data_IF_199261924946
#
_entry.id   IF_199261924946
#
_cell.length_a   1.000
_cell.length_b   1.000
_cell.length_c   1.000
_cell.angle_alpha   90.00
_cell.angle_beta   90.00
_cell.angle_gamma   90.00
#
_symmetry.space_group_name_H-M   'P 1'
#
loop_
_entity.id
_entity.type
_entity.pdbx_description
1 polymer ?
#
# COMPACT_ATOMS: atom_id res chain seq x y z
N UNK A 1 -25.26 6.69 16.97
CA UNK A 1 -24.60 6.91 18.45
C UNK A 1 -24.16 7.91 18.03
N UNK A 2 -23.77 9.18 18.25
CA UNK A 2 -22.82 10.00 17.92
C UNK A 2 -21.52 9.88 18.28
N UNK A 3 -20.74 9.53 17.71
CA UNK A 3 -18.91 9.31 17.91
C UNK A 3 -18.34 10.39 17.35
N UNK A 4 -17.13 11.43 18.62
CA UNK A 4 -16.53 12.37 18.07
C UNK A 4 -15.51 12.22 17.16
N UNK A 5 -15.20 13.18 16.31
CA UNK A 5 -14.06 13.07 15.14
C UNK A 5 -13.92 14.79 15.31
N UNK A 6 -12.49 15.51 15.55
CA UNK A 6 -11.20 15.10 14.62
C UNK A 6 -9.95 15.88 15.32
N UNK A 7 -9.30 15.12 15.16
CA UNK A 7 -7.72 15.34 15.33
C UNK A 7 -7.38 14.49 14.08
N UNK A 8 -6.50 15.34 13.48
CA UNK A 8 -5.85 14.65 11.87
C UNK A 8 -5.47 13.93 12.41
N UNK A 9 -5.35 12.67 11.50
CA UNK A 9 -4.92 11.57 11.28
C UNK A 9 -3.37 11.54 10.51
N UNK A 10 -2.23 11.27 11.21
CA UNK A 10 -1.33 11.20 10.16
C UNK A 10 -0.28 9.73 9.94
N UNK A 11 -0.34 9.58 8.24
CA UNK A 11 0.18 8.67 8.26
C UNK A 11 1.62 8.89 7.75
N UNK A 12 2.96 8.05 8.23
CA UNK A 12 3.88 8.54 8.02
C UNK A 12 4.70 7.17 6.94
N UNK A 13 5.26 8.18 5.66
CA UNK A 13 6.07 6.89 4.41
C UNK A 13 7.51 7.67 4.47
N UNK A 14 8.20 6.37 4.10
CA UNK A 14 9.62 6.77 3.98
C UNK A 14 9.95 5.79 2.36
N UNK A 15 9.63 6.05 1.56
CA UNK A 15 9.58 6.06 -0.15
C UNK A 15 11.15 5.50 -0.68
N UNK A 16 11.22 4.56 -0.45
CA UNK A 16 13.06 4.40 -0.94
C UNK A 16 12.62 3.33 -2.14
N UNK A 17 12.78 3.68 -3.39
CA UNK A 17 12.94 2.14 -4.29
C UNK A 17 14.55 1.97 -4.09
N UNK A 18 14.79 0.83 -3.75
CA UNK A 18 16.31 0.72 -3.89
C UNK A 18 16.83 -0.72 -5.10
N UNK A 19 17.24 -0.12 -6.09
CA UNK A 19 17.50 -1.25 -7.20
C UNK A 19 18.81 -1.87 -6.49
N UNK A 20 18.88 -3.67 -6.77
CA UNK A 20 19.81 -4.35 -6.36
C UNK A 20 21.26 -4.20 -6.91
N UNK A 21 21.60 -2.71 -7.79
CA UNK A 21 22.75 -2.80 -8.44
C UNK A 21 23.76 -1.60 -7.53
N UNK A 22 22.83 -0.67 -6.89
CA UNK A 22 23.83 0.45 -6.33
C UNK A 22 23.54 0.44 -4.85
N UNK A 23 24.08 0.27 -3.94
CA UNK A 23 24.68 0.60 -2.66
C UNK A 23 25.00 1.64 -2.59
N UNK A 24 24.27 3.19 -2.60
CA UNK A 24 24.46 4.12 -2.72
C UNK A 24 23.81 5.26 -2.88
N UNK A 25 22.42 5.49 -3.10
CA UNK A 25 21.96 6.46 -3.82
C UNK A 25 20.34 6.08 -3.26
N UNK A 26 19.34 6.24 -2.26
CA UNK A 26 18.24 6.74 -2.02
C UNK A 26 17.74 7.79 -3.03
N UNK A 27 17.13 7.15 -4.28
CA UNK A 27 15.91 8.64 -4.49
C UNK A 27 15.64 9.26 -3.88
N UNK A 28 15.66 10.57 -4.14
CA UNK A 28 14.40 11.54 -3.17
C UNK A 28 13.18 10.81 -3.87
N UNK A 29 11.96 11.24 -2.73
CA UNK A 29 10.64 11.22 -2.81
C UNK A 29 9.78 11.98 -4.51
N UNK A 30 10.49 13.26 -4.58
CA UNK A 30 10.12 14.18 -5.79
C UNK A 30 10.79 13.95 -7.10
N UNK A 31 11.81 13.03 -7.03
CA UNK A 31 12.29 12.21 -7.93
C UNK A 31 11.66 11.40 -8.59
N UNK A 32 10.88 10.58 -7.94
CA UNK A 32 10.68 9.34 -8.12
C UNK A 32 8.93 9.05 -8.04
N UNK A 33 8.39 9.91 -7.81
CA UNK A 33 6.66 10.12 -7.00
C UNK A 33 6.76 11.25 -7.56
N UNK A 34 4.88 11.85 -7.67
CA UNK A 34 4.62 12.64 -7.68
C UNK A 34 2.92 12.84 -7.04
N UNK A 35 2.29 13.82 -6.60
CA UNK A 35 1.12 13.83 -5.65
C UNK A 35 0.28 12.94 -7.07
N UNK A 36 -0.66 12.48 -6.41
CA UNK A 36 -2.22 12.04 -7.11
C UNK A 36 -3.05 13.12 -7.34
N UNK A 37 -3.31 12.77 -5.83
CA UNK A 37 -4.82 13.79 -5.25
C UNK A 37 -4.06 14.90 -3.73
N UNK A 38 -5.59 15.35 -3.45
CA UNK A 38 -5.37 16.38 -2.55
C UNK A 38 -3.12 16.53 -2.05
N UNK A 39 -3.27 17.60 -2.85
CA UNK A 39 -1.40 18.02 -2.77
C UNK A 39 -1.91 18.65 -0.82
N UNK A 40 -2.16 19.50 -0.67
CA UNK A 40 -2.87 20.14 0.84
C UNK A 40 -2.99 19.10 2.02
N UNK A 41 -3.24 17.77 1.91
CA UNK A 41 -3.08 16.68 2.57
C UNK A 41 -1.58 15.63 2.65
N UNK A 42 -0.77 16.29 2.20
CA UNK A 42 0.68 15.37 2.03
C UNK A 42 1.76 16.93 2.82
N UNK A 43 2.15 16.44 3.02
CA UNK A 43 3.35 17.04 3.60
C UNK A 43 5.21 16.48 3.25
N UNK A 44 5.52 16.60 3.19
CA UNK A 44 6.85 16.14 3.40
C UNK A 44 8.35 16.91 3.71
N UNK A 45 8.91 16.41 4.14
CA UNK A 45 9.85 17.06 5.45
C UNK A 45 11.18 15.62 5.02
N UNK A 46 12.17 16.16 4.62
CA UNK A 46 13.69 15.37 4.26
C UNK A 46 13.75 13.97 4.48
N UNK A 47 12.59 13.75 3.34
CA UNK A 47 12.36 12.50 2.50
C UNK A 47 11.58 11.50 2.87
N UNK A 48 10.52 12.35 3.97
CA UNK A 48 9.47 11.47 5.19
C UNK A 48 8.28 12.14 4.42
N UNK A 49 6.94 11.50 4.21
CA UNK A 49 6.02 11.90 3.42
C UNK A 49 5.27 11.92 4.85
N UNK A 50 3.96 12.54 4.74
CA UNK A 50 3.36 12.16 5.92
C UNK A 50 1.68 12.54 5.58
N UNK A 51 1.12 11.68 5.31
CA UNK A 51 -0.69 11.50 4.71
C UNK A 51 -1.69 12.17 5.65
N UNK A 52 -2.40 12.96 5.31
CA UNK A 52 -3.70 13.18 6.24
C UNK A 52 -4.92 12.72 5.57
N UNK A 53 -5.87 12.61 6.51
CA UNK A 53 -7.38 12.23 6.46
C UNK A 53 -7.99 13.01 7.48
N UNK A 54 -8.96 13.67 6.64
CA UNK A 54 -10.01 14.19 7.69
C UNK A 54 -11.06 14.60 6.55
N UNK A 55 -11.91 15.09 7.00
CA UNK A 55 -13.61 14.85 6.47
C UNK A 55 -13.94 15.53 5.20
N UNK A 56 -12.69 16.49 4.63
CA UNK A 56 -13.13 16.78 3.62
C UNK A 56 -11.49 15.85 2.21
N UNK A 57 -11.01 15.05 2.57
CA UNK A 57 -10.28 14.65 1.67
C UNK A 57 -9.31 13.62 2.54
N UNK A 58 -8.82 12.25 1.61
CA UNK A 58 -7.94 12.13 1.85
C UNK A 58 -6.44 12.33 1.16
N UNK A 59 -5.58 11.74 0.70
CA UNK A 59 -4.07 11.59 0.25
C UNK A 59 -4.15 10.43 -0.66
N UNK A 60 -2.79 10.98 -1.84
CA UNK A 60 -1.89 9.77 -2.35
C UNK A 60 -1.05 10.52 -3.21
N UNK A 61 -0.10 9.71 -3.64
CA UNK A 61 0.96 9.90 -4.88
C UNK A 61 1.36 8.76 -5.13
N UNK A 62 1.49 9.00 -6.22
CA UNK A 62 1.81 7.68 -7.32
C UNK A 62 3.24 7.54 -8.08
N UNK A 63 3.84 6.82 -8.59
CA UNK A 63 5.40 6.97 -9.13
C UNK A 63 4.50 7.90 -10.63
N UNK A 64 6.62 8.69 -11.13
CA UNK A 64 6.36 8.85 -11.90
C UNK A 64 6.20 8.45 -13.44
N UNK A 65 6.80 6.91 -13.68
CA UNK A 65 7.20 5.85 -14.11
C UNK A 65 6.31 4.47 -14.03
N UNK A 66 5.97 3.92 -14.96
CA UNK A 66 5.52 2.61 -14.90
C UNK A 66 6.90 1.58 -15.07
N UNK A 67 6.22 0.25 -14.56
CA UNK A 67 7.83 -0.73 -14.16
C UNK A 67 6.94 -2.25 -15.01
N UNK A 68 7.95 -2.80 -15.49
CA UNK A 68 7.25 -4.06 -16.14
C UNK A 68 8.55 -5.45 -15.13
N UNK A 69 7.50 -5.80 -13.77
CA UNK A 69 8.56 -6.23 -13.00
C UNK A 69 9.56 -5.71 -12.05
N UNK A 70 9.99 -6.08 -11.42
CA UNK A 70 10.91 -5.66 -10.02
C UNK A 70 10.54 -5.39 -8.72
N UNK A 71 11.62 -5.06 -7.69
CA UNK A 71 10.56 -5.01 -6.24
C UNK A 71 10.30 -3.98 -5.47
N UNK A 72 9.23 -3.17 -5.59
CA UNK A 72 9.08 -2.17 -4.81
C UNK A 72 8.65 -2.39 -3.82
N UNK A 73 9.52 -1.20 -2.74
CA UNK A 73 9.45 -0.79 -1.31
C UNK A 73 9.12 0.24 -0.23
N UNK A 74 8.20 -0.20 0.23
CA UNK A 74 8.33 1.54 1.12
C UNK A 74 8.77 1.19 2.56
N UNK A 75 8.58 2.35 3.24
CA UNK A 75 8.96 2.02 4.83
C UNK A 75 7.71 2.97 5.55
N UNK A 76 6.64 2.41 6.24
CA UNK A 76 5.39 2.64 6.30
C UNK A 76 5.19 2.49 8.08
N UNK A 77 4.49 3.73 8.84
CA UNK A 77 4.34 4.09 9.69
C UNK A 77 2.94 3.87 10.09
N UNK A 78 2.02 3.33 10.82
CA UNK A 78 0.82 3.39 10.45
C UNK A 78 0.26 4.54 10.78
N UNK A 79 -1.13 4.77 11.56
CA UNK A 79 -1.89 5.85 11.94
C UNK A 79 -1.94 5.18 13.46
N UNK A 80 -1.68 5.81 14.32
CA UNK A 80 -1.73 5.55 16.13
C UNK A 80 -3.42 6.30 16.53
N UNK A 81 -3.31 5.31 17.51
CA UNK A 81 -4.94 5.77 18.34
C UNK A 81 -5.88 4.92 17.50
N UNK A 82 -7.11 5.83 17.52
CA UNK A 82 -8.56 5.37 16.92
C UNK A 82 -8.46 5.31 15.60
N UNK A 83 -8.01 4.31 14.59
CA UNK A 83 -7.89 4.45 12.87
C UNK A 83 -8.97 3.73 12.07
N UNK A 84 -9.88 3.40 13.44
CA UNK A 84 -11.07 2.76 12.94
C UNK A 84 -11.50 3.74 11.56
N UNK A 85 -12.46 2.68 10.62
CA UNK A 85 -12.47 3.03 9.18
C UNK A 85 -11.65 3.81 8.14
N UNK A 86 -10.40 4.05 8.75
CA UNK A 86 -9.10 4.23 8.18
C UNK A 86 -8.32 3.20 6.51
N UNK A 87 -8.22 3.50 6.02
CA UNK A 87 -7.17 2.27 4.85
C UNK A 87 -6.38 3.00 4.31
N UNK A 88 -5.10 2.88 4.78
CA UNK A 88 -3.69 2.95 4.46
C UNK A 88 -3.33 1.75 3.04
N UNK A 89 -3.16 2.63 1.94
CA UNK A 89 -2.85 1.03 1.12
C UNK A 89 -1.46 1.73 0.27
N UNK A 90 -0.91 0.55 0.37
CA UNK A 90 0.34 0.80 -0.76
C UNK A 90 -0.04 -0.47 -1.99
N UNK A 91 0.22 0.04 -3.43
CA UNK A 91 -0.23 -1.06 -4.13
C UNK A 91 0.60 -0.76 -5.10
N UNK A 92 0.44 -1.85 -6.46
CA UNK A 92 0.95 -1.59 -8.12
C UNK A 92 -0.38 -1.59 -8.70
N UNK A 93 -0.67 -0.72 -9.49
CA UNK A 93 -1.68 -0.96 -10.77
C UNK A 93 -1.32 -0.45 -11.99
N UNK A 94 -2.22 -1.10 -12.87
CA UNK A 94 -2.33 -0.67 -14.55
C UNK A 94 -3.46 -0.23 -14.99
N UNK A 95 -3.35 0.44 -15.98
CA UNK A 95 -4.48 1.34 -16.15
C UNK A 95 -5.37 0.60 -16.93
N UNK A 96 -6.63 1.05 -16.68
CA UNK A 96 -8.47 0.88 -17.37
C UNK A 96 -8.66 -0.67 -16.18
N UNK A 97 -10.07 -0.59 -17.51
CA UNK A 97 -10.98 -2.22 -16.66
C UNK A 97 -10.45 -3.32 -16.81
N UNK A 98 -9.10 -3.70 -17.46
CA UNK A 98 -8.61 -4.73 -17.13
C UNK A 98 -7.06 -4.88 -16.36
N UNK A 99 -7.12 -3.54 -15.86
CA UNK A 99 -5.81 -4.13 -14.81
C UNK A 99 -5.40 -4.82 -14.21
N UNK A 100 -3.71 -5.01 -14.16
CA UNK A 100 -3.41 -5.82 -12.93
C UNK A 100 -3.33 -5.07 -11.40
N UNK A 101 -3.39 -5.30 -10.60
CA UNK A 101 -3.23 -4.75 -9.33
C UNK A 101 -2.56 -5.91 -8.01
N UNK A 102 -1.78 -5.00 -7.18
CA UNK A 102 -1.52 -5.61 -6.18
C UNK A 102 -1.20 -5.26 -4.95
N UNK A 103 -2.14 -5.67 -4.18
CA UNK A 103 -2.47 -4.48 -3.10
C UNK A 103 -1.83 -5.19 -1.61
N UNK A 104 -1.36 -3.68 -0.95
CA UNK A 104 -1.72 -3.99 0.31
C UNK A 104 -2.23 -2.82 1.31
N UNK A 105 -3.55 -3.14 1.54
CA UNK A 105 -3.98 -2.36 2.45
C UNK A 105 -4.24 -3.10 4.04
N UNK A 106 -4.06 -1.75 4.70
CA UNK A 106 -4.10 -1.80 6.31
C UNK A 106 -5.30 -1.10 6.92
N UNK A 107 -6.16 -2.24 7.35
CA UNK A 107 -7.16 -1.80 7.96
C UNK A 107 -7.33 -1.22 9.21
N UNK A 108 -7.68 0.12 9.41
CA UNK A 108 -7.30 0.47 10.87
C UNK A 108 -8.43 0.28 11.27
N UNK A 109 -8.14 -0.19 13.05
CA UNK A 109 -9.02 -0.05 13.96
C UNK A 109 -9.77 0.71 15.22
N UNK A 110 -10.49 0.20 16.06
CA UNK A 110 -10.93 0.86 17.46
C UNK A 110 -9.15 1.11 18.26
N UNK A 111 -9.22 2.50 18.86
CA UNK A 111 -8.06 1.96 19.36
C UNK A 111 -7.89 0.68 20.67
N UNK A 112 -6.64 0.47 20.49
CA UNK A 112 -5.98 -1.11 21.40
C UNK A 112 -6.38 -1.88 20.50
N UNK A 113 -7.44 -2.42 19.24
CA UNK A 113 -7.90 -3.11 18.70
C UNK A 113 -6.46 -3.38 17.49
N UNK A 114 -6.10 -4.60 17.48
CA UNK A 114 -5.19 -4.74 16.55
C UNK A 114 -5.80 -4.31 14.93
N UNK A 115 -4.32 -3.92 14.29
CA UNK A 115 -4.21 -3.53 12.44
C UNK A 115 -4.53 -5.01 11.89
N UNK A 116 -5.34 -5.12 11.01
CA UNK A 116 -5.15 -6.20 9.84
C UNK A 116 -4.52 -5.75 8.51
N UNK A 117 -3.82 -6.29 8.06
CA UNK A 117 -2.94 -6.64 6.99
C UNK A 117 -3.90 -7.07 5.58
N UNK A 118 -4.43 -7.12 4.67
CA UNK A 118 -5.32 -7.26 3.93
C UNK A 118 -4.15 -7.39 2.66
N UNK A 119 -4.26 -8.33 1.81
CA UNK A 119 -3.52 -8.35 0.36
C UNK A 119 -4.22 -8.81 -0.59
N UNK A 120 -4.23 -8.10 -2.16
CA UNK A 120 -5.60 -8.53 -2.84
C UNK A 120 -4.23 -8.87 -4.07
N UNK A 121 -4.56 -9.63 -5.27
CA UNK A 121 -4.23 -9.74 -6.69
C UNK A 121 -5.25 -9.23 -7.22
N UNK A 122 -5.36 -8.77 -8.34
CA UNK A 122 -5.97 -8.31 -9.74
C UNK A 122 -4.97 -8.97 -11.02
N UNK A 123 -5.72 -9.38 -11.92
CA UNK A 123 -5.33 -10.31 -13.09
C UNK A 123 -6.22 -9.76 -14.40
N UNK A 124 -6.06 -8.86 -15.36
CA UNK A 124 -6.93 -8.58 -15.90
C UNK A 124 -8.22 -8.13 -15.62
N UNK A 125 -8.59 -7.28 -14.51
CA UNK A 125 -9.76 -6.85 -13.90
C UNK A 125 -10.27 -7.57 -12.94
N UNK A 126 -9.55 -8.92 -12.74
CA UNK A 126 -10.37 -9.79 -12.08
C UNK A 126 -9.82 -9.90 -10.80
N UNK A 127 -10.05 -9.64 -9.74
CA UNK A 127 -9.55 -9.44 -8.22
C UNK A 127 -10.38 -10.25 -7.45
N UNK A 128 -10.86 -10.58 -6.17
CA UNK A 128 -11.34 -11.30 -5.21
C UNK A 128 -10.47 -12.51 -4.78
N UNK A 129 -8.93 -11.70 -4.51
CA UNK A 129 -8.15 -13.27 -3.84
C UNK A 129 -7.52 -12.66 -2.67
N UNK A 130 -8.44 -11.88 -1.74
CA UNK A 130 -8.18 -11.26 -0.71
C UNK A 130 -7.20 -12.45 0.17
N UNK A 131 -6.47 -11.97 1.04
CA UNK A 131 -5.98 -12.52 2.45
C UNK A 131 -5.73 -11.43 3.53
N UNK A 132 -6.28 -11.92 4.28
CA UNK A 132 -6.06 -11.07 5.92
C UNK A 132 -5.12 -11.86 6.77
N UNK A 133 -4.34 -10.95 7.39
CA UNK A 133 -3.62 -11.54 8.88
C UNK A 133 -3.28 -10.49 9.70
N UNK A 134 -3.41 -10.85 10.83
CA UNK A 134 -3.00 -9.94 12.05
C UNK A 134 -1.01 -9.75 11.84
N UNK A 135 -0.71 -8.67 12.07
CA UNK A 135 0.72 -8.52 12.15
C UNK A 135 1.31 -9.12 13.50
N UNK A 136 2.82 -9.44 13.37
CA UNK A 136 3.00 -9.52 15.02
C UNK A 136 4.27 -8.37 15.39
N UNK A 137 3.64 -7.49 14.97
CA UNK A 137 4.21 -6.51 16.04
C UNK A 137 3.22 -5.08 15.77
N UNK A 138 3.16 -4.15 16.80
CA UNK A 138 2.02 -2.86 16.52
C UNK A 138 2.83 -1.81 15.26
N UNK A 139 2.49 -1.75 14.22
CA UNK A 139 2.54 -1.16 12.80
C UNK A 139 2.63 0.48 13.33
N UNK A 140 1.86 0.74 14.30
CA UNK A 140 2.06 2.16 14.48
C UNK A 140 2.83 3.01 16.03
N UNK A 141 4.01 2.04 16.15
CA UNK A 141 4.91 2.03 16.83
C UNK A 141 6.17 3.06 16.58
N UNK A 142 6.80 1.77 14.98
CA UNK A 142 8.21 2.08 14.04
C UNK A 142 7.35 1.74 12.83
N UNK A 143 8.33 2.16 12.09
CA UNK A 143 8.55 2.27 10.69
C UNK A 143 9.08 0.72 10.23
N UNK A 144 8.30 -0.08 9.67
CA UNK A 144 8.24 -1.34 8.95
C UNK A 144 8.44 -1.66 7.28
N UNK A 145 9.08 -2.51 6.97
CA UNK A 145 9.13 -2.67 5.51
C UNK A 145 8.68 -3.41 4.94
N UNK A 146 7.29 -3.10 3.61
CA UNK A 146 6.59 -3.68 2.63
C UNK A 146 6.74 -3.27 1.59
N UNK A 147 6.89 -4.73 0.69
CA UNK A 147 7.74 -4.91 -0.26
C UNK A 147 6.56 -6.02 -1.29
N UNK A 148 6.92 -5.81 -2.61
CA UNK A 148 6.22 -6.37 -3.74
C UNK A 148 7.42 -7.09 -4.49
N UNK A 149 7.44 -8.40 -4.43
CA UNK A 149 8.37 -7.99 -5.39
C UNK A 149 7.63 -9.33 -6.56
N UNK A 150 7.95 -8.40 -7.88
CA UNK A 150 7.54 -9.11 -9.20
C UNK A 150 7.95 -9.14 -9.99
N UNK A 151 8.03 -10.94 -10.52
CA UNK A 151 9.20 -11.05 -11.99
C UNK A 151 8.51 -12.13 -12.61
N UNK A 152 8.90 -12.67 -13.17
CA UNK A 152 7.85 -13.50 -14.42
C UNK A 152 7.63 -14.79 -13.83
N UNK A 153 8.15 -15.28 -12.71
CA UNK A 153 7.99 -16.43 -12.05
C UNK A 153 6.74 -16.41 -10.55
N UNK A 154 6.86 -15.32 -9.98
CA UNK A 154 6.01 -14.62 -9.15
C UNK A 154 6.10 -13.46 -8.81
N UNK A 155 4.80 -12.99 -8.16
CA UNK A 155 4.40 -12.39 -7.23
C UNK A 155 4.52 -12.44 -6.01
N UNK A 156 4.95 -11.41 -4.79
CA UNK A 156 5.75 -12.33 -3.63
C UNK A 156 5.10 -10.79 -2.44
N UNK A 157 4.88 -10.95 -1.42
CA UNK A 157 4.57 -9.87 -0.61
C UNK A 157 5.09 -10.32 0.25
N UNK A 158 5.74 -9.24 0.91
CA UNK A 158 6.88 -8.93 2.42
C UNK A 158 6.85 -8.22 3.46
N UNK A 159 6.84 -8.30 4.56
CA UNK A 159 6.98 -7.74 5.71
C UNK A 159 8.22 -7.51 6.48
N UNK A 160 9.14 -6.67 6.31
CA UNK A 160 10.25 -7.10 6.77
C UNK A 160 11.67 -8.15 6.31
N UNK A 161 11.48 -8.12 4.58
CA UNK A 161 12.00 -9.29 4.57
C UNK A 161 11.75 -10.52 4.37
N UNK A 162 10.40 -10.80 5.40
CA UNK A 162 9.55 -11.95 5.44
C UNK A 162 8.74 -12.27 4.52
N UNK A 163 8.66 -13.33 3.61
CA UNK A 163 7.43 -13.56 2.70
C UNK A 163 6.10 -13.77 3.73
N UNK A 164 5.11 -13.43 3.59
CA UNK A 164 3.40 -13.29 3.59
C UNK A 164 2.54 -13.90 2.86
N UNK A 165 3.30 -13.86 1.61
CA UNK A 165 2.53 -14.07 0.48
C UNK A 165 3.19 -14.27 -0.92
N UNK A 166 2.81 -15.29 -1.55
CA UNK A 166 3.31 -15.85 -2.59
C UNK A 166 2.28 -16.32 -3.87
N UNK A 167 2.53 -15.48 -4.94
CA UNK A 167 1.73 -16.09 -6.32
C UNK A 167 2.28 -16.03 -7.49
N UNK A 168 2.18 -17.53 -7.49
CA UNK A 168 3.20 -17.93 -8.44
C UNK A 168 2.41 -18.16 -9.82
N UNK A 169 3.34 -18.13 -10.84
CA UNK A 169 3.12 -18.29 -12.63
C UNK A 169 2.85 -19.39 -12.74
N UNK A 170 1.24 -19.35 -13.15
CA UNK A 170 1.05 -20.63 -13.49
C UNK A 170 -0.13 -20.62 -15.04
N UNK A 171 0.56 -19.59 -15.74
CA UNK A 171 -0.11 -19.39 -17.07
C UNK A 171 0.05 -20.87 -18.34
N UNK A 172 0.97 -21.39 -17.44
CA UNK A 172 1.08 -23.32 -18.00
C UNK A 172 0.12 -24.43 -17.69
N UNK A 173 -0.70 -24.02 -17.08
CA UNK A 173 -2.12 -24.62 -16.15
C UNK A 173 -3.16 -23.33 -16.86
N UNK A 174 -3.23 -22.97 -17.20
CA UNK A 174 -4.25 -21.79 -17.78
C UNK A 174 -5.06 -20.58 -16.89
N UNK A 175 -3.73 -20.51 -15.70
CA UNK A 175 -4.07 -19.82 -15.01
C UNK A 175 -3.12 -18.06 -15.27
N UNK A 176 -4.56 -16.99 -15.69
CA UNK A 176 -3.46 -16.25 -16.08
C UNK A 176 -2.37 -15.21 -14.93
N UNK A 177 -1.50 -14.40 -15.45
CA UNK A 177 -0.25 -14.06 -14.70
C UNK A 177 -0.22 -12.83 -15.02
N UNK A 178 0.30 -11.51 -14.05
CA UNK A 178 0.43 -9.97 -14.87
C UNK A 178 1.70 -10.10 -15.42
N UNK A 179 1.89 -10.17 -16.58
CA UNK A 179 3.06 -10.17 -17.29
C UNK A 179 3.44 -9.32 -18.33
N UNK A 180 2.25 -8.56 -19.09
CA UNK A 180 2.63 -7.68 -19.96
C UNK A 180 1.66 -6.68 -19.74
N UNK A 181 1.25 -5.54 -18.71
CA UNK A 181 0.99 -4.43 -18.22
C UNK A 181 2.08 -3.57 -16.99
N UNK A 182 2.74 -2.51 -17.73
CA UNK A 182 3.48 -1.60 -17.13
C UNK A 182 2.43 -1.20 -15.88
N UNK A 183 2.76 -1.13 -14.31
CA UNK A 183 2.13 -0.81 -13.36
C UNK A 183 3.03 0.55 -12.75
N UNK A 184 2.05 0.98 -12.10
CA UNK A 184 2.76 2.34 -11.73
C UNK A 184 2.71 1.52 -9.93
N UNK A 185 3.67 2.32 -9.22
CA UNK A 185 3.30 2.57 -7.68
C UNK A 185 2.78 3.43 -6.92
N UNK A 186 1.47 3.09 -6.37
CA UNK A 186 0.77 4.15 -5.62
C UNK A 186 0.80 3.80 -4.16
N UNK A 187 0.60 4.99 -3.19
CA UNK A 187 -0.05 5.06 -1.74
C UNK A 187 -0.94 5.81 -1.57
N UNK A 188 -1.59 5.90 -0.31
CA UNK A 188 -2.69 6.35 -0.28
C UNK A 188 -3.37 5.90 0.98
N UNK A 189 -3.77 7.20 1.79
CA UNK A 189 -4.71 6.81 2.69
C UNK A 189 -6.11 7.28 2.75
N UNK A 190 -6.89 6.70 2.71
CA UNK A 190 -8.87 7.28 2.55
C UNK A 190 -9.66 6.70 3.59
N UNK A 191 -10.61 7.10 3.53
CA UNK A 191 -11.57 6.34 4.72
C UNK A 191 -12.77 5.37 3.91
N UNK A 192 -12.25 4.17 4.18
CA UNK A 192 -13.96 3.30 3.91
C UNK A 192 -14.25 2.36 5.20
N UNK A 193 -14.92 3.72 5.85
CA UNK A 193 -15.89 2.99 6.60
C UNK A 193 -16.83 1.87 6.63
N UNK A 194 -17.19 1.63 5.23
CA UNK A 194 -18.26 0.83 4.97
C UNK A 194 -17.70 -0.55 4.93
N UNK A 195 -16.24 -1.06 4.90
CA UNK A 195 -15.65 -2.42 5.17
C UNK A 195 -14.93 -2.85 5.96
N UNK A 196 -13.73 -1.29 6.17
CA UNK A 196 -12.47 -1.72 7.01
C UNK A 196 -12.44 -2.26 7.81
N UNK A 197 -12.98 -1.69 8.78
CA UNK A 197 -13.41 -2.39 10.17
C UNK A 197 -14.33 -3.29 10.83
N UNK A 198 -14.26 -4.49 11.41
CA UNK A 198 -14.96 -5.16 11.54
C UNK A 198 -16.26 -5.62 10.59
N UNK A 199 -15.85 -5.32 9.76
CA UNK A 199 -16.61 -6.45 8.55
C UNK A 199 -18.06 -6.26 8.42
N UNK A 200 -19.02 -5.17 8.25
CA UNK A 200 -20.51 -5.34 8.38
C UNK A 200 -20.53 -5.14 7.18
N UNK A 201 -20.34 -6.59 6.30
CA UNK A 201 -20.57 -6.81 5.06
C UNK A 201 -21.54 -8.00 4.61
#
# INVERSE_FOLDING_TARGET
MEFALWGAMALVISAALSSAASLGNVSRFDELFQMNWAADHMDYDGGLVKLKLDSSSGAGFASKRKYIYGKATVEIKLVGGDSAGTVTAFYMSSDGDKHNEFDFEFLGNTTGEPYLVQTNIYVEGVGNREQRMDLWFDPTTDFHYYSILWNPRQVVFLIDETPIRVFENKEKKGIAFPGYQAMGVYNSLWNADDWATQGVG
#
